data_IF_839845627272
#
_entry.id   IF_839845627272
#
_cell.length_a   1.000
_cell.length_b   1.000
_cell.length_c   1.000
_cell.angle_alpha   90.00
_cell.angle_beta   90.00
_cell.angle_gamma   90.00
#
_symmetry.space_group_name_H-M   'P 1'
#
loop_
_entity.id
_entity.type
_entity.pdbx_description
1 polymer ?
#
# COMPACT_ATOMS: atom_id res chain seq x y z
N UNK A 1 3.07 -6.20 -4.34
CA UNK A 1 2.66 -6.43 -3.25
C UNK A 1 3.84 -5.99 -2.28
N UNK A 2 3.71 -5.59 -0.92
CA UNK A 2 4.73 -5.15 -0.47
C UNK A 2 5.70 -5.89 0.51
N UNK A 3 4.60 -7.41 0.39
CA UNK A 3 6.11 -8.88 1.03
C UNK A 3 7.22 -8.71 0.00
N UNK A 4 8.13 -9.01 0.24
CA UNK A 4 9.10 -9.71 -0.48
C UNK A 4 8.69 -11.25 -0.85
N UNK A 5 9.30 -11.71 -2.29
CA UNK A 5 8.78 -12.80 -3.53
C UNK A 5 8.74 -14.01 -1.90
N UNK A 6 9.96 -14.20 -1.45
CA UNK A 6 9.86 -15.58 -0.46
C UNK A 6 9.24 -15.49 0.22
N UNK A 7 8.85 -13.89 1.16
CA UNK A 7 7.71 -14.64 2.22
C UNK A 7 6.56 -15.00 1.33
N UNK A 8 6.35 -14.64 0.30
CA UNK A 8 4.55 -15.01 -0.66
C UNK A 8 4.51 -16.21 -0.62
N UNK A 9 5.99 -16.62 -0.81
CA UNK A 9 6.04 -18.75 -1.26
C UNK A 9 6.04 -18.79 -0.05
N UNK A 10 6.34 -18.81 1.04
CA UNK A 10 7.10 -19.46 1.84
C UNK A 10 5.76 -19.36 2.57
N UNK A 11 5.34 -17.81 3.23
CA UNK A 11 4.22 -18.14 4.73
C UNK A 11 2.68 -17.55 4.62
N UNK A 12 2.76 -18.48 5.64
CA UNK A 12 0.91 -17.90 5.33
C UNK A 12 0.06 -16.81 5.59
N UNK A 13 1.32 -15.88 6.49
CA UNK A 13 1.07 -13.99 6.44
C UNK A 13 1.96 -13.44 5.43
N UNK A 14 0.86 -12.91 4.99
CA UNK A 14 1.45 -11.40 4.29
C UNK A 14 1.44 -9.67 5.12
N UNK A 15 2.74 -9.28 4.45
CA UNK A 15 2.57 -7.88 4.76
C UNK A 15 1.53 -6.92 4.07
N UNK A 16 0.70 -6.30 4.65
CA UNK A 16 -0.46 -5.07 3.66
C UNK A 16 -0.14 -3.41 4.26
N UNK A 17 -0.55 -2.97 3.53
CA UNK A 17 -0.69 -2.03 3.53
C UNK A 17 -2.27 -1.39 3.72
N UNK A 18 -3.04 -0.61 4.50
CA UNK A 18 -4.48 -0.20 4.86
C UNK A 18 -5.04 0.84 3.61
N UNK A 19 -5.46 0.71 2.93
CA UNK A 19 -6.75 1.60 1.94
C UNK A 19 -7.28 2.22 2.32
N UNK A 20 -7.90 3.04 2.33
CA UNK A 20 -9.35 4.16 2.17
C UNK A 20 -9.30 5.27 1.64
N UNK A 21 -10.72 4.16 0.92
CA UNK A 21 -11.10 5.02 -0.75
C UNK A 21 -12.07 5.95 -0.66
N UNK A 22 -11.84 6.97 -1.19
CA UNK A 22 -12.37 8.43 -1.33
C UNK A 22 -13.97 8.08 -1.38
N UNK A 23 -15.00 8.63 -0.68
CA UNK A 23 -16.27 9.04 -0.97
C UNK A 23 -16.49 10.14 -1.51
N UNK A 24 -17.64 10.53 -2.37
CA UNK A 24 -17.98 12.37 -2.61
C UNK A 24 -18.39 12.59 -1.49
N UNK A 25 -17.93 14.02 -1.59
CA UNK A 25 -18.02 14.85 -0.57
C UNK A 25 -17.36 14.70 0.91
N UNK A 26 -16.31 13.95 0.81
CA UNK A 26 -15.07 13.86 1.83
C UNK A 26 -14.05 14.85 1.69
N UNK A 27 -13.77 15.52 2.42
CA UNK A 27 -11.78 16.47 2.07
C UNK A 27 -11.17 14.93 1.83
N UNK A 28 -10.50 15.62 0.65
CA UNK A 28 -9.41 14.17 0.38
C UNK A 28 -8.44 14.89 0.60
N UNK A 29 -7.31 14.82 1.78
CA UNK A 29 -6.02 15.45 2.39
C UNK A 29 -4.86 14.25 2.69
N UNK A 30 -4.34 13.93 2.16
CA UNK A 30 -3.30 12.75 2.35
C UNK A 30 -1.73 13.48 2.90
N UNK A 31 -1.53 13.02 3.75
CA UNK A 31 -0.15 13.49 4.85
C UNK A 31 0.84 12.97 4.37
N UNK A 32 2.05 13.28 4.11
CA UNK A 32 3.79 13.37 4.15
C UNK A 32 3.47 11.33 3.61
N UNK A 33 2.89 10.46 4.37
CA UNK A 33 3.17 9.06 4.80
C UNK A 33 2.14 8.81 4.20
N UNK A 34 1.83 8.68 3.35
CA UNK A 34 0.42 8.35 2.56
C UNK A 34 0.68 8.78 0.96
N UNK A 35 0.52 7.38 0.37
CA UNK A 35 0.31 7.36 -0.72
C UNK A 35 -0.69 7.03 -1.63
N UNK A 36 -1.05 7.86 -2.71
CA UNK A 36 -2.26 7.98 -3.44
C UNK A 36 -2.25 7.16 -4.80
N UNK A 37 -3.39 5.81 -4.91
CA UNK A 37 -3.64 5.36 -6.26
C UNK A 37 -5.13 5.48 -6.36
N UNK A 38 -4.77 5.27 -7.79
CA UNK A 38 -6.13 5.22 -8.76
C UNK A 38 -6.37 4.26 -9.38
N UNK A 39 -7.22 4.34 -11.20
CA UNK A 39 -7.56 4.03 -11.75
C UNK A 39 -6.20 3.21 -12.39
N UNK A 40 -5.29 4.00 -12.45
CA UNK A 40 -4.07 3.56 -13.12
C UNK A 40 -3.51 2.34 -12.70
N UNK A 41 -3.98 2.54 -11.46
CA UNK A 41 -3.27 1.28 -10.40
C UNK A 41 -4.44 -0.13 -10.78
N UNK A 42 -5.81 0.06 -11.16
CA UNK A 42 -6.53 -1.08 -11.26
C UNK A 42 -7.79 -0.27 -10.14
N UNK A 43 -7.86 0.74 -9.62
CA UNK A 43 -9.00 1.28 -8.56
C UNK A 43 -10.28 2.19 -9.28
N UNK A 44 -11.49 1.54 -8.69
CA UNK A 44 -12.11 2.50 -9.18
C UNK A 44 -11.79 3.86 -8.61
N UNK A 45 -11.61 4.26 -7.56
CA UNK A 45 -11.77 5.66 -6.91
C UNK A 45 -10.46 5.58 -6.28
N UNK A 46 -9.70 7.00 -6.59
CA UNK A 46 -8.78 7.63 -5.50
C UNK A 46 -8.85 7.01 -4.38
N UNK A 47 -7.54 6.40 -3.99
CA UNK A 47 -7.80 5.50 -2.32
C UNK A 47 -6.17 6.04 -2.08
N UNK A 48 -5.96 5.97 -0.75
CA UNK A 48 -5.10 6.81 0.42
C UNK A 48 -4.54 5.30 0.61
N UNK A 49 -3.25 4.94 0.87
CA UNK A 49 -2.60 3.97 1.89
C UNK A 49 -1.46 4.53 2.69
N UNK A 50 -1.61 3.86 4.00
CA UNK A 50 -0.84 4.53 4.77
C UNK A 50 0.54 3.40 4.70
N UNK A 51 1.30 4.60 4.81
CA UNK A 51 2.58 3.77 4.32
C UNK A 51 4.00 3.52 5.91
N UNK A 52 2.85 3.85 7.01
CA UNK A 52 3.62 4.15 8.06
C UNK A 52 2.99 2.89 9.01
N UNK A 53 2.00 2.90 8.53
CA UNK A 53 1.58 1.57 9.63
C UNK A 53 1.08 0.27 8.38
N UNK A 54 1.46 -0.63 9.44
CA UNK A 54 1.54 -2.40 8.60
C UNK A 54 0.63 -3.44 8.98
N UNK A 55 0.09 -4.20 8.73
CA UNK A 55 -0.45 -5.58 8.92
C UNK A 55 -0.21 -6.46 8.69
N UNK A 56 -0.47 -7.69 9.54
CA UNK A 56 -0.29 -8.72 8.65
C UNK A 56 -1.66 -9.05 8.21
N UNK A 57 -1.79 -9.96 7.09
CA UNK A 57 -2.90 -10.64 6.96
C UNK A 57 -2.64 -12.46 6.35
N UNK A 58 -3.54 -13.48 6.72
CA UNK A 58 -3.63 -14.75 5.98
C UNK A 58 -3.65 -14.27 4.55
N UNK A 59 -3.58 -14.94 3.75
CA UNK A 59 -3.38 -15.20 2.08
C UNK A 59 -4.58 -15.72 1.98
N UNK A 60 -5.36 -16.58 2.66
CA UNK A 60 -6.72 -16.77 2.81
C UNK A 60 -7.86 -15.56 2.65
N UNK A 61 -7.51 -14.39 3.32
CA UNK A 61 -8.31 -13.20 3.68
C UNK A 61 -8.18 -12.51 2.30
N UNK A 62 -7.24 -12.59 1.27
CA UNK A 62 -6.65 -11.91 0.01
C UNK A 62 -7.65 -12.89 -1.07
N UNK A 63 -9.06 -12.03 -1.20
CA UNK A 63 -10.26 -12.64 -2.00
C UNK A 63 -9.72 -12.20 -3.52
N UNK A 64 -9.69 -10.89 -3.37
CA UNK A 64 -9.54 -10.14 -5.36
C UNK A 64 -8.41 -9.68 -5.31
N UNK A 65 -7.84 -9.92 -6.67
CA UNK A 65 -6.56 -9.23 -7.46
C UNK A 65 -7.85 -7.62 -7.99
N UNK A 66 -7.17 -6.35 -7.16
CA UNK A 66 -8.25 -5.17 -7.86
C UNK A 66 -6.73 -4.60 -9.24
N UNK A 67 -5.89 -4.95 -8.67
CA UNK A 67 -4.72 -4.09 -10.01
C UNK A 67 -3.81 -4.05 -9.43
N UNK A 68 -2.69 -3.70 -9.80
CA UNK A 68 -1.20 -3.18 -9.37
C UNK A 68 -0.55 -1.99 -10.04
N UNK A 69 0.52 -1.65 -8.74
CA UNK A 69 1.17 -0.47 -9.21
C UNK A 69 2.20 -0.87 -10.10
N UNK A 70 1.98 -0.22 -11.19
CA UNK A 70 2.53 -0.22 -12.37
C UNK A 70 4.07 0.60 -12.52
N UNK A 71 3.63 1.68 -12.53
CA UNK A 71 4.50 2.75 -12.00
C UNK A 71 5.99 2.63 -11.56
N UNK A 72 7.22 2.91 -12.14
CA UNK A 72 8.35 2.71 -10.84
C UNK A 72 8.13 3.63 -10.30
N UNK A 73 7.74 5.20 -10.73
CA UNK A 73 7.75 5.87 -9.70
C UNK A 73 6.51 6.19 -8.43
N UNK A 74 5.88 5.48 -8.80
CA UNK A 74 4.72 5.06 -7.51
C UNK A 74 5.14 3.64 -6.74
N UNK A 75 5.94 3.15 -7.19
CA UNK A 75 6.39 2.27 -6.35
C UNK A 75 7.96 2.88 -5.49
N UNK A 76 8.58 3.47 -6.64
CA UNK A 76 9.29 4.60 -5.54
C UNK A 76 9.09 5.02 -4.58
N UNK A 77 8.03 6.03 -4.67
CA UNK A 77 7.58 6.91 -3.82
C UNK A 77 6.80 6.33 -2.47
N UNK A 78 6.12 4.84 -2.12
CA UNK A 78 5.72 3.92 -1.37
C UNK A 78 6.77 3.28 -1.00
N UNK A 79 7.57 3.49 -1.49
CA UNK A 79 9.24 2.69 -0.96
C UNK A 79 9.57 3.70 0.43
N UNK A 80 9.59 4.84 -0.75
CA UNK A 80 10.13 6.38 0.34
C UNK A 80 9.42 6.32 1.96
N UNK A 81 8.34 6.27 1.49
CA UNK A 81 7.41 6.77 2.26
C UNK A 81 7.13 5.91 3.79
N UNK A 82 7.43 4.36 3.43
CA UNK A 82 7.52 3.57 4.29
C UNK A 82 8.54 3.05 4.76
N UNK A 83 10.22 3.49 4.47
CA UNK A 83 11.42 3.69 4.81
C UNK A 83 11.60 5.10 5.97
N UNK A 84 10.79 6.23 5.54
CA UNK A 84 10.36 7.46 6.41
C UNK A 84 9.95 7.38 7.40
N UNK A 85 8.38 6.08 7.21
CA UNK A 85 7.19 6.02 8.34
C UNK A 85 7.96 5.80 9.61
N UNK A 86 8.91 4.39 9.64
CA UNK A 86 9.36 3.38 9.86
C UNK A 86 10.84 4.19 10.58
N UNK A 87 11.17 5.26 10.77
CA UNK A 87 12.16 5.96 10.57
C UNK A 87 13.57 5.09 10.14
N UNK A 88 13.15 4.15 9.90
CA UNK A 88 14.64 3.25 8.83
C UNK A 88 16.16 3.79 8.86
N UNK A 89 16.16 4.64 8.31
CA UNK A 89 17.04 5.75 8.12
C UNK A 89 18.21 5.88 9.37
N UNK A 90 17.85 5.48 10.62
CA UNK A 90 19.27 6.00 11.59
C UNK A 90 19.27 4.48 11.83
N UNK A 91 18.90 3.33 11.42
CA UNK A 91 19.17 1.56 11.77
C UNK A 91 20.19 0.96 10.71
#
# INVERSE_FOLDING_TARGET
MISAQERIDRKQFVVVLKGSTMRPGQPFKTDALQATLDQEDGLNWQTRFDCDLFYTLEKKHITHKRGEVRSTERQRDISRKIIQGLALAGL
#
